data_IF_090943767357
#
_entry.id   IF_090943767357
#
_cell.length_a   1.000
_cell.length_b   1.000
_cell.length_c   1.000
_cell.angle_alpha   90.00
_cell.angle_beta   90.00
_cell.angle_gamma   90.00
#
_symmetry.space_group_name_H-M   'P 1'
#
loop_
_entity.id
_entity.type
_entity.pdbx_description
1 polymer ?
#
# COMPACT_ATOMS: atom_id res chain seq x y z
N UNK A 1 -1.84 1.41 21.97
CA UNK A 1 -2.34 1.93 20.98
C UNK A 1 -0.89 3.10 20.38
N UNK A 2 -0.29 2.56 19.15
CA UNK A 2 0.69 3.41 18.93
C UNK A 2 -0.12 5.28 18.41
N UNK A 3 0.57 5.87 18.75
CA UNK A 3 0.40 7.76 18.35
C UNK A 3 0.32 7.66 16.93
N UNK A 4 0.93 6.98 16.21
CA UNK A 4 1.04 7.36 14.62
C UNK A 4 0.43 6.19 13.56
N UNK A 5 -0.95 6.08 14.43
CA UNK A 5 -1.91 4.94 13.22
C UNK A 5 -3.41 6.13 13.09
N UNK A 6 -3.17 6.26 11.72
CA UNK A 6 -4.52 6.82 11.21
C UNK A 6 -5.78 6.13 10.86
N UNK A 7 -6.62 5.37 11.71
CA UNK A 7 -7.70 4.03 10.78
C UNK A 7 -8.27 5.02 9.85
N UNK A 8 -8.17 4.26 8.57
CA UNK A 8 -9.78 4.74 7.96
C UNK A 8 -10.56 3.46 7.23
N UNK A 9 -11.50 3.71 7.09
CA UNK A 9 -12.72 2.74 6.91
C UNK A 9 -12.41 2.59 5.62
N UNK A 10 -12.52 1.06 4.68
CA UNK A 10 -12.10 0.81 3.39
C UNK A 10 -13.67 1.07 2.67
N UNK A 11 -13.53 1.55 1.57
CA UNK A 11 -14.93 1.45 0.74
C UNK A 11 -15.44 0.01 0.53
N UNK A 12 -14.56 -1.16 0.48
CA UNK A 12 -15.21 -2.17 0.20
C UNK A 12 -15.71 -2.80 1.43
N UNK A 13 -15.61 -1.85 2.85
CA UNK A 13 -16.49 -2.52 4.04
C UNK A 13 -17.55 -0.79 4.55
N UNK A 14 -17.82 -0.12 3.69
CA UNK A 14 -18.46 0.65 4.27
C UNK A 14 -20.15 0.31 4.78
N UNK A 15 -20.60 -0.56 3.51
CA UNK A 15 -21.65 -0.82 3.87
C UNK A 15 -22.01 -2.12 4.57
N UNK A 16 -20.82 -2.56 4.71
CA UNK A 16 -21.14 -4.33 5.91
C UNK A 16 -22.44 -4.25 6.91
N UNK A 17 -22.76 -2.72 6.99
CA UNK A 17 -23.51 -2.35 8.55
C UNK A 17 -24.06 -0.75 7.95
N UNK A 18 -25.27 -1.10 7.44
CA UNK A 18 -25.92 -0.05 6.91
C UNK A 18 -25.78 1.25 8.04
N UNK A 19 -26.19 1.08 9.22
CA UNK A 19 -26.38 1.73 10.45
C UNK A 19 -25.43 2.57 10.72
N UNK A 20 -24.39 2.28 10.78
CA UNK A 20 -22.94 2.58 10.78
C UNK A 20 -22.05 3.47 9.66
N UNK A 21 -22.56 3.34 8.79
CA UNK A 21 -22.48 4.23 7.52
C UNK A 21 -21.80 5.46 7.42
N UNK A 22 -22.97 6.21 8.65
CA UNK A 22 -22.77 7.86 8.68
C UNK A 22 -21.45 7.97 9.77
N UNK A 23 -21.32 7.29 10.12
CA UNK A 23 -20.05 7.31 11.71
C UNK A 23 -18.94 6.64 11.25
N UNK A 24 -19.16 6.00 9.87
CA UNK A 24 -17.54 5.59 9.19
C UNK A 24 -17.36 6.54 8.31
N UNK A 25 -17.98 7.45 7.47
CA UNK A 25 -17.67 8.59 6.79
C UNK A 25 -17.41 9.58 7.66
N UNK A 26 -17.42 9.84 9.00
CA UNK A 26 -17.12 11.52 9.84
C UNK A 26 -15.77 10.41 10.18
N UNK A 27 -15.42 9.32 10.12
CA UNK A 27 -14.13 9.15 10.81
C UNK A 27 -13.74 8.86 9.61
N UNK A 28 -13.73 8.85 8.66
CA UNK A 28 -12.53 8.80 7.54
C UNK A 28 -12.48 10.21 7.12
N UNK A 29 -13.38 11.58 6.96
CA UNK A 29 -13.51 12.84 7.08
C UNK A 29 -12.32 13.43 8.18
N UNK A 30 -12.45 13.16 9.49
CA UNK A 30 -11.84 13.14 10.66
C UNK A 30 -10.33 12.60 10.23
N UNK A 31 -10.30 11.36 9.88
CA UNK A 31 -8.72 10.78 9.56
C UNK A 31 -8.32 11.79 8.70
N UNK A 32 -8.40 12.15 7.32
CA UNK A 32 -7.81 12.79 5.78
C UNK A 32 -8.02 14.47 6.69
N UNK A 33 -8.31 15.07 7.76
CA UNK A 33 -8.36 16.54 8.63
C UNK A 33 -7.24 15.75 9.37
N UNK A 34 -6.95 14.91 9.85
CA UNK A 34 -5.78 14.85 10.86
C UNK A 34 -4.58 14.56 10.20
N UNK A 35 -4.64 14.00 9.14
CA UNK A 35 -3.40 13.42 8.28
C UNK A 35 -3.34 14.73 7.38
N UNK A 36 -4.33 15.87 6.86
CA UNK A 36 -4.03 17.17 6.43
C UNK A 36 -2.98 17.95 7.11
N UNK A 37 -3.34 18.13 8.48
CA UNK A 37 -2.71 18.26 9.58
C UNK A 37 -0.86 17.95 10.01
N UNK A 38 -0.94 16.63 9.73
CA UNK A 38 0.89 16.35 10.34
C UNK A 38 1.11 16.61 8.85
N UNK A 39 0.83 16.59 7.49
CA UNK A 39 1.76 17.31 6.30
C UNK A 39 1.54 18.36 6.51
N UNK A 40 0.75 19.45 6.64
CA UNK A 40 1.61 20.98 7.19
C UNK A 40 2.23 21.10 7.98
N UNK A 41 2.59 19.92 9.34
CA UNK A 41 3.95 20.09 10.19
C UNK A 41 4.69 19.91 9.36
N UNK A 42 4.98 18.74 8.39
CA UNK A 42 6.41 18.90 7.45
C UNK A 42 7.18 17.79 8.33
N UNK A 43 8.04 16.95 7.23
CA UNK A 43 8.67 16.11 8.02
C UNK A 43 8.05 14.79 8.10
N UNK A 44 6.85 14.60 7.35
CA UNK A 44 6.38 13.47 8.07
C UNK A 44 6.28 12.22 6.77
N UNK A 45 6.44 10.95 7.37
CA UNK A 45 6.16 9.87 6.49
C UNK A 45 4.34 9.21 6.48
N UNK A 46 3.74 8.80 5.49
CA UNK A 46 2.36 8.31 5.26
C UNK A 46 2.50 7.34 4.59
N UNK A 47 2.60 6.26 5.12
CA UNK A 47 2.23 4.61 4.61
C UNK A 47 1.06 4.68 4.33
N UNK A 48 0.30 4.25 3.41
CA UNK A 48 -1.23 3.47 3.12
C UNK A 48 -0.43 2.31 2.16
N UNK A 49 -2.02 1.25 2.07
CA UNK A 49 -2.64 0.80 1.55
C UNK A 49 -3.55 1.39 0.69
N UNK A 50 -3.49 1.31 -0.99
CA UNK A 50 -4.31 2.09 -1.55
C UNK A 50 -5.29 1.10 -1.96
N UNK A 51 -5.08 -0.12 -1.86
CA UNK A 51 -6.12 -1.03 -2.26
C UNK A 51 -7.64 -1.47 -1.68
N UNK A 52 -7.15 -0.86 -0.25
CA UNK A 52 -8.62 -0.67 0.94
C UNK A 52 -8.35 -2.20 1.27
N UNK A 53 -7.62 -2.91 0.96
CA UNK A 53 -7.38 -4.24 1.63
C UNK A 53 -6.06 -4.79 1.98
N UNK A 54 -6.37 -6.32 2.67
CA UNK A 54 -5.55 -7.47 2.24
C UNK A 54 -5.58 -7.82 1.09
N UNK A 55 -4.42 -7.79 0.48
CA UNK A 55 -4.33 -8.88 -0.59
C UNK A 55 -4.95 -10.54 -0.30
N UNK A 56 -5.00 -11.40 -1.09
CA UNK A 56 -5.13 -12.82 -1.10
C UNK A 56 -4.76 -13.75 -2.24
N UNK A 57 -4.54 -14.40 -1.57
CA UNK A 57 -4.17 -15.74 -3.02
C UNK A 57 -4.93 -15.44 -4.60
N UNK A 58 -4.78 -15.63 -5.63
CA UNK A 58 -5.32 -15.73 -6.96
C UNK A 58 -6.10 -17.19 -6.37
N UNK A 59 -7.49 -17.31 -6.60
CA UNK A 59 -8.55 -18.46 -6.48
C UNK A 59 -8.12 -19.62 -7.07
N UNK A 60 -7.55 -19.58 -8.57
CA UNK A 60 -7.54 -20.39 -9.61
C UNK A 60 -5.97 -20.62 -9.94
N UNK A 61 -4.92 -19.68 -9.24
CA UNK A 61 -3.46 -20.15 -9.18
C UNK A 61 -2.35 -20.34 -7.93
N UNK A 62 -3.15 -19.82 -6.94
CA UNK A 62 -3.05 -19.49 -5.42
C UNK A 62 -1.55 -18.70 -5.74
N UNK A 63 -1.20 -17.69 -6.67
CA UNK A 63 -0.68 -16.81 -6.94
C UNK A 63 -0.35 -15.85 -5.72
N UNK A 64 0.19 -15.21 -5.24
CA UNK A 64 0.20 -13.90 -3.85
C UNK A 64 0.40 -12.88 -5.10
N UNK A 65 -0.21 -12.01 -5.76
CA UNK A 65 -0.22 -10.55 -6.36
C UNK A 65 -0.85 -8.96 -5.36
N UNK A 66 -0.11 -8.13 -5.54
CA UNK A 66 -0.66 -7.00 -4.67
C UNK A 66 -1.73 -6.72 -5.80
N UNK A 67 -2.94 -6.43 -4.95
CA UNK A 67 -4.09 -6.02 -4.89
C UNK A 67 -4.10 -4.64 -6.36
N UNK A 68 -4.93 -4.64 -7.13
CA UNK A 68 -5.11 -3.10 -7.75
C UNK A 68 -5.34 -2.22 -6.76
N UNK A 69 -4.94 -0.85 -6.76
CA UNK A 69 -5.05 0.24 -6.35
C UNK A 69 -6.30 1.01 -6.78
N UNK A 70 -7.16 1.34 -5.42
CA UNK A 70 -8.52 2.33 -5.57
C UNK A 70 -8.10 4.16 -5.97
N UNK A 71 -8.21 4.53 -7.22
CA UNK A 71 -7.59 5.46 -7.72
C UNK A 71 -8.33 6.95 -6.84
N UNK A 72 -9.43 6.59 -6.04
CA UNK A 72 -9.54 7.79 -5.16
C UNK A 72 -8.97 7.86 -3.91
N UNK A 73 -8.36 6.60 -3.56
CA UNK A 73 -7.79 6.80 -2.00
C UNK A 73 -6.42 6.95 -2.75
N UNK A 74 -5.70 6.88 -3.94
CA UNK A 74 -4.85 7.85 -4.65
C UNK A 74 -4.50 8.88 -5.01
N UNK A 75 -5.83 9.32 -5.25
CA UNK A 75 -6.04 10.97 -5.42
C UNK A 75 -6.45 11.65 -4.48
N UNK A 76 -6.87 10.83 -3.32
CA UNK A 76 -7.12 12.12 -2.24
C UNK A 76 -5.83 11.93 -1.08
N UNK A 77 -4.38 11.10 -1.28
CA UNK A 77 -3.13 11.33 -0.68
C UNK A 77 -2.91 12.49 -1.17
N UNK A 78 -2.80 11.91 -2.88
CA UNK A 78 -2.13 13.36 -3.80
C UNK A 78 -2.65 14.69 -3.35
N UNK A 79 -4.25 14.90 -3.50
CA UNK A 79 -4.50 15.97 -3.25
C UNK A 79 -4.38 16.38 -1.68
N UNK A 80 -4.01 15.69 -0.45
CA UNK A 80 -4.09 15.99 0.27
C UNK A 80 -2.07 16.67 0.86
N UNK A 81 -1.16 15.66 -0.28
CA UNK A 81 0.02 16.91 -0.17
C UNK A 81 -0.13 17.84 -1.31
N UNK A 82 -0.26 18.06 -2.41
CA UNK A 82 -0.94 19.07 -3.49
C UNK A 82 -1.21 20.29 -1.95
N UNK A 83 -2.34 19.85 -1.08
CA UNK A 83 -2.64 21.16 -0.33
C UNK A 83 -2.12 21.50 1.04
N UNK A 84 -1.04 20.90 1.08
CA UNK A 84 -0.25 20.61 2.26
C UNK A 84 0.78 22.20 2.56
N UNK A 85 0.87 22.42 1.17
CA UNK A 85 1.68 24.19 1.39
C UNK A 85 3.22 23.98 1.66
N UNK A 86 3.53 22.77 1.98
CA UNK A 86 4.38 22.09 1.90
C UNK A 86 5.04 20.75 0.69
N UNK A 87 6.25 20.85 0.26
CA UNK A 87 6.94 19.94 -0.81
C UNK A 87 6.76 18.73 0.18
N UNK A 88 5.77 18.41 -1.12
CA UNK A 88 5.88 16.49 -0.90
C UNK A 88 5.34 15.53 -1.89
N UNK A 89 5.98 14.49 -1.31
CA UNK A 89 6.65 13.47 -2.89
C UNK A 89 5.86 12.03 -2.33
N UNK A 90 5.80 11.69 -3.15
CA UNK A 90 4.88 10.44 -3.66
C UNK A 90 5.97 8.82 -3.94
N UNK A 91 6.26 7.63 -3.30
CA UNK A 91 7.28 6.47 -3.30
C UNK A 91 6.47 5.49 -3.38
N UNK A 92 6.41 4.47 -4.54
CA UNK A 92 5.56 3.52 -4.53
C UNK A 92 7.03 2.58 -3.91
N UNK A 93 6.00 2.10 -3.23
CA UNK A 93 6.45 0.61 -1.76
C UNK A 93 5.84 -0.73 -2.39
N UNK A 94 7.13 -1.89 -2.35
CA UNK A 94 6.54 -2.68 -2.34
C UNK A 94 7.13 -3.75 -0.79
N UNK A 95 6.04 -4.51 -0.73
CA UNK A 95 6.35 -5.32 0.21
C UNK A 95 6.12 -6.70 0.02
N UNK A 96 7.22 -7.82 0.18
CA UNK A 96 6.83 -9.61 0.05
C UNK A 96 7.05 -9.48 1.57
N UNK A 97 5.79 -10.41 2.12
CA UNK A 97 6.13 -10.91 3.75
C UNK A 97 4.96 -11.98 3.96
N UNK A 98 4.11 -11.88 3.17
CA UNK A 98 2.56 -13.09 3.29
C UNK A 98 2.98 -14.32 3.98
N UNK A 99 4.57 -15.08 3.50
CA UNK A 99 4.85 -16.44 4.55
C UNK A 99 5.09 -15.81 6.17
N UNK A 100 5.43 -14.80 6.65
CA UNK A 100 5.44 -14.29 8.12
C UNK A 100 4.04 -14.70 8.60
N UNK A 101 3.20 -13.98 8.40
CA UNK A 101 1.78 -14.07 8.93
C UNK A 101 0.85 -14.17 7.99
N UNK A 102 0.54 -15.54 6.53
CA UNK A 102 -0.42 -15.53 5.70
C UNK A 102 -1.67 -15.26 6.39
N UNK A 103 -2.51 -14.38 5.54
CA UNK A 103 -4.09 -14.14 6.10
C UNK A 103 -4.45 -15.53 5.40
N UNK A 104 -5.72 -15.85 5.94
CA UNK A 104 -6.69 -17.12 6.11
C UNK A 104 -7.15 -17.50 4.87
N UNK A 105 -7.50 -18.04 4.29
CA UNK A 105 -7.90 -18.08 2.78
C UNK A 105 -9.29 -17.72 2.65
N UNK A 106 -10.01 -17.84 3.61
CA UNK A 106 -11.67 -16.98 3.46
C UNK A 106 -11.41 -16.23 4.38
N UNK A 107 -12.27 -15.12 4.11
CA UNK A 107 -12.36 -13.87 5.52
C UNK A 107 -13.30 -14.50 5.79
N UNK A 108 -12.81 -14.57 7.65
CA UNK A 108 -13.81 -14.41 8.65
C UNK A 108 -14.25 -12.61 8.97
N UNK A 109 -15.39 -13.08 9.12
CA UNK A 109 -15.99 -11.67 9.24
C UNK A 109 -15.96 -11.89 10.81
N UNK A 110 -15.82 -12.32 11.88
CA UNK A 110 -15.65 -12.30 13.07
C UNK A 110 -15.07 -11.81 13.86
N UNK A 111 -14.54 -11.37 14.96
CA UNK A 111 -13.52 -10.74 15.57
C UNK A 111 -12.82 -12.13 15.77
N UNK A 112 -11.16 -11.70 16.42
CA UNK A 112 -10.52 -12.74 16.82
C UNK A 112 -10.10 -13.88 15.80
N UNK A 113 -9.95 -13.27 14.48
CA UNK A 113 -9.49 -14.47 13.43
C UNK A 113 -8.32 -15.14 13.46
N UNK A 114 -7.73 -16.38 14.18
CA UNK A 114 -6.53 -16.35 14.48
C UNK A 114 -5.62 -16.24 13.20
N UNK A 115 -4.24 -16.31 14.23
CA UNK A 115 -2.94 -15.43 13.00
C UNK A 115 -2.05 -17.07 13.42
N UNK A 116 -1.11 -17.53 12.15
CA UNK A 116 -0.32 -18.38 12.34
C UNK A 116 0.63 -17.30 12.04
N UNK A 117 2.12 -16.75 12.36
CA UNK A 117 2.96 -16.63 12.30
C UNK A 117 4.55 -17.68 12.67
N UNK A 118 4.90 -17.33 11.21
CA UNK A 118 6.19 -17.54 10.87
C UNK A 118 7.31 -17.20 10.79
N UNK A 119 8.20 -17.92 11.19
CA UNK A 119 9.52 -17.31 10.66
C UNK A 119 10.30 -17.84 9.43
N UNK A 120 9.94 -16.05 8.62
CA UNK A 120 10.41 -16.38 7.12
C UNK A 120 11.06 -15.09 6.88
N UNK A 121 11.72 -14.72 5.93
CA UNK A 121 12.22 -13.41 5.21
C UNK A 121 11.27 -12.88 4.78
N UNK A 122 11.27 -11.16 4.69
CA UNK A 122 10.46 -10.12 4.74
C UNK A 122 11.73 -9.06 3.47
N UNK A 123 11.10 -9.00 2.04
CA UNK A 123 11.18 -8.52 1.03
C UNK A 123 10.41 -6.80 0.85
N UNK A 124 11.55 -5.62 1.47
CA UNK A 124 11.55 -4.73 0.93
C UNK A 124 12.01 -3.81 -0.49
N UNK A 125 11.13 -3.10 -1.28
CA UNK A 125 11.78 -2.19 -2.26
C UNK A 125 10.71 -1.00 -2.33
N UNK A 126 11.76 -0.04 -2.69
CA UNK A 126 11.14 1.47 -2.81
C UNK A 126 11.81 1.73 -4.20
N UNK A 127 10.85 2.44 -4.91
CA UNK A 127 10.96 3.05 -5.87
C UNK A 127 10.89 4.14 -5.96
N UNK A 128 12.18 4.74 -7.57
CA UNK A 128 12.02 6.50 -7.06
C UNK A 128 10.83 7.29 -7.07
N UNK A 129 10.78 8.58 -6.39
CA UNK A 129 9.53 9.60 -6.64
C UNK A 129 8.86 9.44 -7.82
N UNK A 130 7.56 9.40 -8.19
CA UNK A 130 6.79 9.50 -8.89
C UNK A 130 5.47 11.06 -8.73
N UNK A 131 6.11 11.80 -10.08
CA UNK A 131 5.14 12.82 -9.58
C UNK A 131 4.47 12.82 -10.57
N UNK A 132 2.81 13.88 -10.17
CA UNK A 132 2.03 13.84 -10.63
C UNK A 132 1.68 14.74 -12.42
N UNK A 133 2.27 15.59 -12.11
CA UNK A 133 2.92 16.89 -12.85
C UNK A 133 2.89 15.76 -13.96
N UNK A 134 4.33 15.18 -13.73
CA UNK A 134 5.14 14.60 -15.01
C UNK A 134 4.23 13.76 -15.90
N UNK A 135 3.49 12.81 -15.14
CA UNK A 135 2.50 11.53 -15.90
C UNK A 135 1.19 12.09 -15.97
N UNK A 136 0.65 13.06 -16.05
CA UNK A 136 -0.08 13.93 -16.52
C UNK A 136 -0.41 14.81 -17.32
N UNK A 137 1.05 15.22 -18.11
CA UNK A 137 1.22 16.71 -18.87
C UNK A 137 0.47 16.39 -19.77
N UNK A 138 0.38 14.81 -20.29
CA UNK A 138 -0.42 15.21 -21.49
C UNK A 138 -2.36 14.44 -21.88
N UNK A 139 -2.51 14.20 -20.49
CA UNK A 139 -3.67 13.84 -20.38
C UNK A 139 -4.83 15.00 -20.61
N UNK A 140 -5.87 14.30 -21.26
CA UNK A 140 -7.11 15.36 -21.82
C UNK A 140 -7.77 15.57 -20.61
N UNK A 141 -8.13 15.37 -19.98
CA UNK A 141 -8.56 15.66 -18.23
C UNK A 141 -8.59 15.03 -16.90
N UNK A 142 -8.70 15.56 -15.81
CA UNK A 142 -8.29 15.35 -14.72
C UNK A 142 -8.46 13.44 -14.09
N UNK A 143 -9.73 12.94 -14.40
CA UNK A 143 -9.91 11.43 -14.81
C UNK A 143 -9.20 10.52 -15.06
N UNK A 144 -8.62 11.03 -16.48
CA UNK A 144 -8.01 10.17 -17.14
C UNK A 144 -6.16 10.71 -16.77
N UNK A 145 -5.84 11.29 -15.93
CA UNK A 145 -4.88 11.86 -15.43
C UNK A 145 -4.95 11.29 -14.23
N UNK A 146 -5.77 10.85 -13.17
CA UNK A 146 -6.01 10.15 -12.10
C UNK A 146 -5.96 8.64 -11.83
N UNK A 147 -6.40 8.22 -13.25
CA UNK A 147 -6.48 7.03 -13.05
C UNK A 147 -4.74 6.64 -13.96
N UNK A 148 -4.37 7.21 -15.00
CA UNK A 148 -2.47 7.00 -15.27
C UNK A 148 -2.14 6.75 -14.28
N UNK A 149 -2.30 7.94 -13.34
CA UNK A 149 -1.28 8.16 -11.95
C UNK A 149 -1.37 7.06 -11.41
N UNK A 150 -2.52 6.69 -10.97
CA UNK A 150 -2.72 5.18 -10.17
C UNK A 150 -2.25 4.21 -10.87
N UNK A 151 -2.71 4.15 -12.08
CA UNK A 151 -2.00 2.83 -12.77
C UNK A 151 -0.34 2.78 -12.32
N UNK A 152 0.32 3.82 -12.85
CA UNK A 152 1.75 4.01 -13.17
C UNK A 152 2.07 3.62 -11.88
N UNK A 153 1.53 4.30 -10.48
CA UNK A 153 2.28 3.61 -8.99
C UNK A 153 1.68 2.21 -8.94
N UNK A 154 0.90 1.62 -9.20
CA UNK A 154 0.69 0.28 -9.39
C UNK A 154 1.22 -0.37 -9.70
N UNK A 155 1.75 -0.07 -11.17
CA UNK A 155 2.69 -1.17 -12.04
C UNK A 155 4.04 -1.06 -11.07
N UNK A 156 4.24 0.12 -10.87
CA UNK A 156 6.06 0.23 -10.17
C UNK A 156 5.86 -1.01 -8.99
N UNK A 157 4.98 -0.51 -8.21
CA UNK A 157 4.85 -1.59 -7.15
C UNK A 157 4.39 -3.18 -7.38
N UNK A 158 4.30 -3.53 -8.80
CA UNK A 158 3.91 -4.78 -8.73
C UNK A 158 5.41 -5.16 -9.79
N UNK A 159 6.21 -4.30 -10.77
CA UNK A 159 7.26 -4.82 -11.06
C UNK A 159 8.41 -5.21 -9.88
N UNK A 160 8.20 -4.30 -8.84
CA UNK A 160 8.87 -4.42 -7.95
C UNK A 160 9.09 -5.47 -6.82
N UNK A 161 7.30 -5.97 -6.81
CA UNK A 161 6.97 -7.08 -6.09
C UNK A 161 7.72 -8.57 -7.31
N UNK A 162 8.10 -8.18 -8.40
CA UNK A 162 8.09 -9.38 -9.23
C UNK A 162 9.62 -9.24 -8.93
N UNK A 163 10.84 -8.26 -8.69
CA UNK A 163 12.01 -8.43 -8.28
C UNK A 163 12.17 -9.54 -7.13
N UNK A 164 11.34 -8.88 -5.64
CA UNK A 164 11.29 -9.29 -4.74
C UNK A 164 11.32 -10.69 -4.90
N UNK A 165 10.11 -11.17 -5.41
CA UNK A 165 9.48 -12.71 -5.75
C UNK A 165 11.11 -12.91 -6.46
N UNK A 166 11.25 -12.83 -7.56
CA UNK A 166 12.32 -13.57 -8.00
C UNK A 166 13.77 -13.59 -7.44
N UNK A 167 14.33 -13.04 -6.86
CA UNK A 167 15.19 -12.83 -5.59
C UNK A 167 15.62 -14.03 -4.57
N UNK A 168 14.13 -13.86 -4.12
CA UNK A 168 13.62 -15.24 -2.81
C UNK A 168 13.38 -16.67 -3.64
N UNK A 169 13.08 -16.31 -4.54
CA UNK A 169 13.02 -17.90 -5.39
C UNK A 169 14.19 -18.38 -5.52
N UNK A 170 15.36 -17.29 -6.25
CA UNK A 170 16.52 -17.98 -6.82
C UNK A 170 17.36 -17.75 -5.26
N UNK A 171 17.17 -17.41 -4.89
CA UNK A 171 18.00 -18.02 -3.29
C UNK A 171 18.10 -19.22 -2.45
N UNK A 172 16.55 -19.93 -2.93
CA UNK A 172 16.79 -21.51 -2.78
C UNK A 172 17.71 -22.35 -3.70
N UNK A 173 17.72 -22.00 -4.97
CA UNK A 173 18.71 -22.55 -5.75
C UNK A 173 19.83 -21.64 -7.00
N UNK A 174 20.24 -20.61 -6.48
CA UNK A 174 21.55 -20.29 -7.09
C UNK A 174 21.97 -18.73 -7.25
N UNK A 175 23.33 -18.73 -7.21
CA UNK A 175 24.13 -17.54 -6.94
C UNK A 175 23.64 -16.09 -7.24
N UNK A 176 23.04 -15.52 -6.05
CA UNK A 176 22.71 -14.01 -6.06
C UNK A 176 23.35 -12.93 -7.30
N UNK A 177 22.40 -11.98 -7.66
CA UNK A 177 23.43 -10.62 -8.57
C UNK A 177 22.76 -9.93 -7.18
N UNK A 178 24.37 -9.09 -7.39
CA UNK A 178 25.10 -8.51 -6.62
C UNK A 178 24.10 -7.19 -6.04
N UNK A 179 22.76 -6.92 -6.23
CA UNK A 179 22.29 -6.11 -5.51
C UNK A 179 21.28 -6.00 -4.16
N UNK A 180 20.78 -7.21 -4.42
CA UNK A 180 20.25 -7.87 -2.70
C UNK A 180 21.15 -7.51 -1.79
N UNK A 181 20.74 -6.47 -1.03
CA UNK A 181 21.49 -6.45 0.12
C UNK A 181 20.54 -7.45 1.74
N UNK A 182 20.83 -8.49 1.91
CA UNK A 182 20.50 -9.41 3.45
C UNK A 182 20.70 -8.60 4.22
N UNK A 183 19.47 -8.01 5.36
CA UNK A 183 20.29 -7.55 6.83
C UNK A 183 19.75 -8.74 7.15
N UNK A 184 19.60 -10.01 7.26
CA UNK A 184 18.83 -11.08 8.24
C UNK A 184 20.39 -11.08 9.04
N UNK A 185 21.44 -10.45 9.16
CA UNK A 185 22.14 -10.37 10.63
C UNK A 185 22.82 -8.95 10.54
N UNK A 186 21.85 -8.10 10.85
CA UNK A 186 22.65 -6.78 11.26
C UNK A 186 23.51 -6.58 12.23
N UNK A 187 23.36 -7.26 13.15
CA UNK A 187 24.03 -7.37 14.49
C UNK A 187 25.66 -8.42 14.62
N UNK A 188 26.11 -8.38 13.51
CA UNK A 188 27.45 -9.12 13.67
C UNK A 188 28.44 -7.94 13.12
#
# INVERSE_FOLDING_TARGET
MGRNLICVYSKKHMNDFPELIEMKRRSNTRSLKEMALLLRGGSQLIWIAPSGGRDRPNPSSGEWYPAPFDSSAVDNMRRLLEHAGVPGHIYPLSLLCYEVMPPPQQVEKEIGEQRVISFHGAGLSVTEEINYGDITAHTKNADEGRELFTNTLYNSVVNQYNVLKSAIFRDRGAAVSNNVISLSQPWR
#
